data_IF_775668583357
#
_entry.id   IF_775668583357
#
_cell.length_a   1.000
_cell.length_b   1.000
_cell.length_c   1.000
_cell.angle_alpha   90.00
_cell.angle_beta   90.00
_cell.angle_gamma   90.00
#
_symmetry.space_group_name_H-M   'P 1'
#
loop_
_entity.id
_entity.type
_entity.pdbx_description
1 polymer ?
#
# COMPACT_ATOMS: atom_id res chain seq x y z
N UNK A 1 -37.32 -2.52 7.17
CA UNK A 1 -36.00 -3.01 6.07
C UNK A 1 -37.02 -4.25 5.19
N UNK A 2 -37.07 -3.99 3.76
CA UNK A 2 -36.63 -4.70 3.00
C UNK A 2 -35.56 -5.81 2.43
N UNK A 3 -36.22 -7.15 2.63
CA UNK A 3 -35.12 -8.14 1.73
C UNK A 3 -34.33 -8.16 1.24
N UNK A 4 -34.28 -6.96 -0.24
CA UNK A 4 -33.28 -6.55 -0.98
C UNK A 4 -32.47 -5.77 -0.39
N UNK A 5 -32.34 -5.07 0.50
CA UNK A 5 -31.17 -4.43 1.22
C UNK A 5 -30.64 -4.96 1.78
N UNK A 6 -31.12 -6.28 2.50
CA UNK A 6 -29.59 -7.21 3.32
C UNK A 6 -29.40 -8.21 2.06
N UNK A 7 -29.62 -8.47 0.65
CA UNK A 7 -29.50 -9.29 -0.23
C UNK A 7 -27.62 -8.27 -1.05
N UNK A 8 -27.85 -7.01 -1.41
CA UNK A 8 -27.28 -6.04 -1.19
C UNK A 8 -26.30 -6.04 -0.23
N UNK A 9 -26.30 -5.75 0.29
CA UNK A 9 -24.92 -5.88 2.15
C UNK A 9 -24.12 -6.96 1.55
N UNK A 10 -25.00 -8.24 1.42
CA UNK A 10 -24.08 -9.45 1.11
C UNK A 10 -23.74 -9.94 -0.20
N UNK A 11 -23.79 -9.03 -1.37
CA UNK A 11 -22.89 -9.31 -2.02
C UNK A 11 -21.56 -8.46 -2.13
N UNK A 12 -22.22 -7.30 -2.03
CA UNK A 12 -20.91 -6.53 -1.56
C UNK A 12 -20.07 -6.82 -0.19
N UNK A 13 -20.31 -7.30 0.67
CA UNK A 13 -19.34 -8.56 1.31
C UNK A 13 -18.50 -8.83 0.95
N UNK A 14 -18.92 -9.94 -0.24
CA UNK A 14 -18.62 -10.66 -0.93
C UNK A 14 -17.50 -10.19 -1.98
N UNK A 15 -18.21 -9.25 -2.85
CA UNK A 15 -16.85 -8.61 -3.67
C UNK A 15 -15.85 -8.33 -3.35
N UNK A 16 -15.65 -7.71 -1.72
CA UNK A 16 -14.77 -7.02 -1.27
C UNK A 16 -13.64 -8.09 -0.67
N UNK A 17 -14.09 -9.24 -0.07
CA UNK A 17 -13.38 -10.38 0.35
C UNK A 17 -13.07 -10.91 -0.96
N UNK A 18 -13.02 -10.99 -2.74
CA UNK A 18 -12.62 -11.73 -3.30
C UNK A 18 -11.32 -10.51 -3.96
N UNK A 19 -10.92 -9.09 -3.89
CA UNK A 19 -10.01 -8.28 -4.30
C UNK A 19 -9.29 -8.28 -3.74
N UNK A 20 -8.64 -8.77 -2.28
CA UNK A 20 -7.76 -9.15 -1.57
C UNK A 20 -7.00 -10.25 -1.51
N UNK A 21 -7.33 -11.42 -2.07
CA UNK A 21 -7.01 -12.41 -2.46
C UNK A 21 -5.78 -12.60 -3.69
N UNK A 22 -5.51 -11.35 -4.23
CA UNK A 22 -4.64 -10.92 -5.60
C UNK A 22 -3.25 -11.00 -5.26
N UNK A 23 -2.70 -12.08 -4.46
CA UNK A 23 -1.58 -12.71 -4.84
C UNK A 23 -1.58 -14.01 -4.18
N UNK A 24 -1.32 -15.18 -4.57
CA UNK A 24 -1.13 -16.22 -3.31
C UNK A 24 0.34 -16.24 -3.46
N UNK A 25 0.34 -16.08 -2.04
CA UNK A 25 1.67 -15.74 -1.36
C UNK A 25 2.24 -16.71 -1.11
N UNK A 26 3.35 -17.76 -2.38
CA UNK A 26 3.73 -19.17 -2.27
C UNK A 26 4.65 -19.04 -0.90
N UNK A 27 4.14 -19.73 -0.07
CA UNK A 27 4.86 -19.91 1.32
C UNK A 27 5.89 -21.39 1.21
N UNK A 28 5.82 -21.97 -0.04
CA UNK A 28 6.13 -23.34 -0.03
C UNK A 28 7.83 -23.57 0.53
N UNK A 29 8.41 -22.18 -0.51
CA UNK A 29 10.00 -21.77 -0.42
C UNK A 29 10.16 -21.71 1.46
N UNK A 30 9.68 -21.27 1.92
CA UNK A 30 9.94 -20.94 3.37
C UNK A 30 9.47 -22.07 4.31
N UNK A 31 8.37 -22.70 3.74
CA UNK A 31 8.31 -23.82 4.56
C UNK A 31 9.35 -25.35 4.00
N UNK A 32 9.78 -24.85 2.72
CA UNK A 32 10.82 -25.61 2.06
C UNK A 32 11.98 -25.44 3.76
N UNK A 33 12.37 -24.18 3.54
CA UNK A 33 13.45 -23.92 4.08
C UNK A 33 13.33 -24.29 5.44
N UNK A 34 12.28 -24.07 6.41
CA UNK A 34 11.85 -24.63 7.56
C UNK A 34 12.36 -26.14 7.86
N UNK A 35 11.15 -26.90 6.74
CA UNK A 35 11.44 -28.20 7.00
C UNK A 35 13.05 -28.92 6.59
N UNK A 36 13.74 -28.23 5.91
CA UNK A 36 15.41 -28.26 6.35
C UNK A 36 15.80 -27.93 7.64
N UNK A 37 15.88 -26.91 7.97
CA UNK A 37 15.98 -26.74 9.64
C UNK A 37 15.50 -27.91 10.48
N UNK A 38 14.66 -28.34 10.49
CA UNK A 38 14.05 -29.28 11.23
C UNK A 38 14.91 -30.79 11.43
N UNK A 39 15.22 -31.24 9.64
CA UNK A 39 15.69 -32.49 9.33
C UNK A 39 17.15 -32.74 9.94
N UNK A 40 17.30 -31.13 9.92
CA UNK A 40 19.22 -31.09 10.11
C UNK A 40 19.01 -31.27 11.18
N UNK A 41 18.10 -30.47 12.48
CA UNK A 41 18.51 -30.27 13.67
C UNK A 41 18.31 -31.91 14.18
N UNK A 42 17.01 -32.70 13.72
CA UNK A 42 17.15 -34.01 13.99
C UNK A 42 18.45 -34.69 13.53
N UNK A 43 18.65 -34.54 12.47
CA UNK A 43 20.12 -35.40 12.35
C UNK A 43 21.40 -35.19 12.83
N UNK A 44 21.22 -33.98 13.60
CA UNK A 44 22.58 -33.49 14.17
C UNK A 44 22.50 -34.05 15.75
N UNK A 45 21.25 -33.78 16.07
CA UNK A 45 20.60 -34.46 17.24
C UNK A 45 21.11 -35.54 17.87
N UNK A 46 21.23 -36.55 16.33
CA UNK A 46 21.70 -37.91 16.59
C UNK A 46 23.22 -38.03 16.15
N UNK A 47 24.00 -36.84 15.49
CA UNK A 47 25.40 -37.00 15.72
C UNK A 47 26.26 -36.54 17.16
N UNK A 48 25.81 -36.05 17.60
CA UNK A 48 25.88 -35.96 19.17
C UNK A 48 26.84 -36.88 20.06
N UNK A 49 26.98 -38.02 19.41
CA UNK A 49 27.52 -39.80 19.97
C UNK A 49 28.75 -39.94 19.10
N UNK A 50 29.03 -38.91 18.33
CA UNK A 50 30.59 -39.13 17.84
C UNK A 50 31.10 -38.00 16.69
N UNK A 51 30.22 -36.69 16.77
CA UNK A 51 30.86 -35.07 16.15
C UNK A 51 32.15 -34.66 16.09
N UNK A 52 32.48 -33.85 15.21
CA UNK A 52 33.57 -33.32 15.19
C UNK A 52 34.03 -32.35 16.53
N UNK A 53 32.93 -31.93 17.15
CA UNK A 53 33.39 -31.01 17.95
C UNK A 53 32.71 -32.00 19.60
N UNK A 54 32.74 -31.52 20.98
CA UNK A 54 32.33 -32.19 21.88
C UNK A 54 31.05 -31.53 22.34
N UNK A 55 30.02 -32.51 23.30
CA UNK A 55 28.85 -32.07 23.49
C UNK A 55 28.30 -30.67 23.80
N UNK A 56 29.33 -30.39 24.90
CA UNK A 56 29.31 -28.75 25.32
C UNK A 56 29.17 -27.91 24.16
N UNK A 57 30.17 -27.83 23.16
CA UNK A 57 30.43 -27.33 22.03
C UNK A 57 29.35 -27.29 21.12
N UNK A 58 28.64 -28.50 21.06
CA UNK A 58 27.56 -28.70 19.94
C UNK A 58 26.38 -28.17 20.84
N UNK A 59 26.29 -28.42 21.94
CA UNK A 59 25.10 -27.40 22.78
C UNK A 59 25.14 -25.85 22.46
N UNK A 60 26.02 -25.16 22.71
CA UNK A 60 26.36 -23.89 22.65
C UNK A 60 26.02 -23.59 21.09
N UNK A 61 26.40 -24.39 20.02
CA UNK A 61 26.56 -24.25 18.64
C UNK A 61 24.78 -23.55 18.49
N UNK A 62 23.67 -24.60 19.28
CA UNK A 62 22.65 -24.66 19.43
C UNK A 62 21.73 -23.58 19.87
N UNK A 63 22.30 -23.07 21.10
CA UNK A 63 21.93 -22.07 22.27
C UNK A 63 22.33 -20.95 20.80
N UNK A 64 23.04 -20.43 20.14
CA UNK A 64 23.61 -19.43 19.52
C UNK A 64 22.63 -19.50 17.79
N UNK A 65 22.27 -20.67 18.17
CA UNK A 65 21.34 -20.32 16.43
C UNK A 65 20.07 -20.44 17.10
N UNK A 66 19.72 -20.66 17.94
CA UNK A 66 18.36 -20.33 18.55
C UNK A 66 18.25 -18.56 19.04
N UNK A 67 19.22 -18.10 19.29
CA UNK A 67 19.51 -16.90 19.42
C UNK A 67 19.14 -16.25 18.49
N UNK A 68 19.91 -16.48 17.68
CA UNK A 68 20.38 -15.84 16.62
C UNK A 68 18.83 -15.89 15.43
N UNK A 69 18.30 -17.09 15.34
CA UNK A 69 17.12 -17.09 14.62
C UNK A 69 15.80 -16.25 15.05
N UNK A 70 16.01 -15.98 16.29
CA UNK A 70 14.97 -15.45 16.75
C UNK A 70 15.22 -13.63 16.47
N UNK A 71 16.79 -13.04 16.88
CA UNK A 71 16.79 -12.03 16.20
C UNK A 71 16.32 -11.82 15.18
N UNK A 72 16.70 -12.33 13.89
CA UNK A 72 16.64 -12.57 12.72
C UNK A 72 14.64 -12.12 12.45
N UNK A 73 14.00 -13.26 12.82
CA UNK A 73 12.77 -12.98 12.75
C UNK A 73 12.16 -11.93 13.67
N UNK A 74 12.47 -11.55 14.93
CA UNK A 74 12.62 -9.91 15.35
C UNK A 74 12.66 -8.48 14.00
N UNK A 75 13.45 -8.71 13.81
CA UNK A 75 13.77 -7.41 12.38
C UNK A 75 12.87 -7.79 11.37
N UNK A 76 12.72 -8.94 10.96
CA UNK A 76 11.80 -9.39 10.25
C UNK A 76 10.53 -8.82 10.21
N UNK A 77 9.61 -8.96 11.25
CA UNK A 77 8.75 -8.45 11.96
C UNK A 77 8.47 -6.94 12.21
N UNK A 78 9.67 -6.57 12.31
CA UNK A 78 9.60 -5.24 12.83
C UNK A 78 9.28 -4.22 11.21
N UNK A 79 10.16 -5.31 10.19
CA UNK A 79 10.51 -4.41 8.72
C UNK A 79 9.18 -4.55 7.89
N UNK A 80 8.65 -5.70 7.75
CA UNK A 80 7.38 -5.75 7.02
C UNK A 80 6.16 -5.52 7.71
N UNK A 81 5.93 -5.52 9.32
CA UNK A 81 4.90 -4.62 9.49
C UNK A 81 4.80 -3.52 9.56
N UNK A 82 6.71 -2.68 9.39
CA UNK A 82 6.47 -1.34 9.17
C UNK A 82 6.39 -0.73 7.28
N UNK A 83 6.17 -1.74 6.54
CA UNK A 83 5.69 -1.70 4.94
C UNK A 83 4.63 -0.90 5.49
N UNK A 84 3.57 -2.44 6.22
CA UNK A 84 1.89 -2.22 6.09
C UNK A 84 1.75 -0.92 6.78
N UNK A 85 2.40 -0.86 7.77
CA UNK A 85 2.06 0.17 8.68
C UNK A 85 1.95 2.06 7.61
N UNK A 86 3.35 1.78 7.33
CA UNK A 86 3.57 3.19 6.43
C UNK A 86 2.62 3.50 5.11
N UNK A 87 2.23 2.03 4.25
CA UNK A 87 1.31 1.84 3.52
C UNK A 87 -0.04 2.49 4.25
N UNK A 88 -0.78 1.31 4.84
CA UNK A 88 -1.93 2.25 5.80
C UNK A 88 -1.94 3.64 6.38
N UNK A 89 -0.94 4.48 6.44
CA UNK A 89 -0.68 5.85 7.00
C UNK A 89 -0.94 6.37 5.28
N UNK A 90 -0.27 6.37 4.07
CA UNK A 90 -0.27 6.38 3.54
C UNK A 90 -1.35 6.43 2.67
N UNK A 91 -2.52 5.42 2.56
CA UNK A 91 -3.81 5.51 2.16
C UNK A 91 -5.04 6.03 2.90
N UNK A 92 -4.33 6.19 4.07
CA UNK A 92 -5.30 7.62 5.38
C UNK A 92 -4.84 8.85 4.82
N UNK A 93 -3.92 9.30 4.34
CA UNK A 93 -3.67 10.57 4.29
C UNK A 93 -4.41 11.38 2.74
N UNK A 94 -4.34 9.89 1.72
CA UNK A 94 -5.00 10.36 0.15
C UNK A 94 -6.75 10.81 0.42
N UNK A 95 -6.70 9.91 1.50
CA UNK A 95 -8.40 9.84 1.76
C UNK A 95 -8.98 11.56 2.21
N UNK A 96 -8.07 11.59 3.50
CA UNK A 96 -7.64 13.15 3.84
C UNK A 96 -7.58 13.99 2.86
N UNK A 97 -6.80 14.38 2.21
CA UNK A 97 -6.27 15.05 0.74
C UNK A 97 -7.15 15.44 -0.31
N UNK A 98 -8.54 14.23 0.05
CA UNK A 98 -9.38 13.94 -1.16
C UNK A 98 -11.14 14.91 -0.44
N UNK A 99 -10.33 14.98 1.10
CA UNK A 99 -11.69 15.80 1.60
C UNK A 99 -12.26 16.81 1.00
N UNK A 100 -11.70 17.61 1.05
CA UNK A 100 -12.37 19.27 0.22
C UNK A 100 -13.03 18.91 -1.09
N UNK A 101 -11.96 18.19 -2.26
CA UNK A 101 -12.40 17.95 -3.28
C UNK A 101 -13.95 16.56 -3.52
N UNK A 102 -13.79 16.25 -2.15
CA UNK A 102 -15.44 15.47 -1.81
C UNK A 102 -16.77 16.50 -1.59
N UNK A 103 -15.91 17.06 -0.74
CA UNK A 103 -17.27 18.25 -0.24
C UNK A 103 -17.50 19.09 -1.31
N UNK A 104 -17.10 19.51 -2.09
CA UNK A 104 -17.56 20.16 -3.12
C UNK A 104 -17.97 19.57 -4.41
N UNK A 105 -17.73 18.30 -4.67
CA UNK A 105 -19.27 17.56 -5.29
C UNK A 105 -20.05 16.95 -4.74
N UNK A 106 -20.27 17.35 -3.57
CA UNK A 106 -21.59 17.52 -2.51
C UNK A 106 -22.32 18.67 -2.69
N UNK A 107 -21.31 19.77 -2.46
CA UNK A 107 -21.92 21.14 -2.80
C UNK A 107 -22.50 21.66 -3.80
N UNK A 108 -21.74 21.04 -4.87
CA UNK A 108 -22.19 21.18 -6.42
C UNK A 108 -23.76 20.46 -6.51
N UNK A 109 -23.77 19.67 -6.45
CA UNK A 109 -24.80 18.11 -6.35
C UNK A 109 -26.05 18.89 -5.53
N UNK A 110 -25.90 19.18 -4.32
CA UNK A 110 -26.68 19.78 -3.35
C UNK A 110 -27.39 20.73 -4.40
N UNK A 111 -26.58 22.16 -4.83
CA UNK A 111 -27.18 23.35 -5.81
C UNK A 111 -28.00 22.91 -6.91
N UNK A 112 -27.80 22.32 -7.17
CA UNK A 112 -28.66 21.31 -8.48
C UNK A 112 -29.93 20.43 -7.88
N UNK A 113 -29.83 19.67 -7.24
CA UNK A 113 -31.26 19.54 -6.48
C UNK A 113 -31.95 20.46 -5.74
N UNK A 114 -31.47 21.19 -5.22
CA UNK A 114 -32.08 22.68 -4.38
C UNK A 114 -32.77 23.06 -5.76
N UNK A 115 -31.86 23.77 -6.87
CA UNK A 115 -32.69 24.58 -8.11
C UNK A 115 -33.85 23.72 -8.88
N UNK A 116 -33.53 22.30 -8.66
CA UNK A 116 -34.76 21.16 -9.38
C UNK A 116 -36.16 21.30 -8.66
N UNK A 117 -35.86 21.44 -7.22
CA UNK A 117 -36.73 20.66 -6.11
C UNK A 117 -37.63 22.58 -5.63
N UNK A 118 -37.20 23.75 -6.23
CA UNK A 118 -37.73 24.98 -5.97
C UNK A 118 -39.05 25.04 -6.73
N UNK A 119 -39.17 23.91 -8.14
CA UNK A 119 -40.15 24.04 -8.99
C UNK A 119 -41.21 23.36 -8.70
N UNK A 120 -41.15 22.47 -7.44
CA UNK A 120 -42.26 21.07 -6.91
C UNK A 120 -43.59 22.03 -6.18
N UNK A 121 -42.99 23.39 -5.95
CA UNK A 121 -43.93 24.39 -5.40
C UNK A 121 -45.08 24.86 -6.49
N UNK A 122 -44.60 25.20 -7.82
CA UNK A 122 -45.28 25.80 -8.75
C UNK A 122 -46.78 25.04 -9.43
N UNK A 123 -48.25 25.76 -8.69
CA UNK A 123 -48.71 24.79 -9.17
C UNK A 123 -49.63 24.78 -10.58
N UNK A 124 -48.94 26.32 -11.13
CA UNK A 124 -49.86 26.43 -12.58
C UNK A 124 -48.58 25.80 -13.61
N UNK A 125 -49.04 24.78 -14.15
CA UNK A 125 -48.48 23.91 -15.44
C UNK A 125 -47.62 24.12 -15.86
N UNK A 126 -47.77 25.83 -17.33
CA UNK A 126 -47.16 26.39 -17.59
C UNK A 126 -45.83 27.03 -16.99
N UNK A 127 -45.94 27.62 -16.13
CA UNK A 127 -44.77 27.96 -15.20
C UNK A 127 -43.67 26.79 -14.92
N UNK A 128 -44.70 25.95 -14.39
CA UNK A 128 -44.03 24.56 -13.69
C UNK A 128 -42.54 23.99 -14.49
N UNK A 129 -43.41 24.19 -16.00
CA UNK A 129 -42.13 23.20 -16.75
C UNK A 129 -41.44 24.29 -17.30
N UNK A 130 -41.84 25.60 -17.14
CA UNK A 130 -40.70 27.12 -17.73
C UNK A 130 -39.89 27.02 -16.14
N UNK A 131 -40.03 26.65 -15.20
CA UNK A 131 -39.66 26.44 -13.94
C UNK A 131 -38.29 25.37 -14.69
N UNK A 132 -38.89 23.94 -14.94
CA UNK A 132 -37.58 22.86 -14.67
C UNK A 132 -36.36 23.14 -15.67
N UNK A 133 -37.41 23.55 -17.29
CA UNK A 133 -36.81 24.05 -18.13
C UNK A 133 -35.96 24.92 -18.20
N UNK A 134 -35.75 26.02 -16.87
CA UNK A 134 -34.36 26.82 -16.70
C UNK A 134 -33.82 26.16 -15.69
N UNK A 135 -34.12 25.64 -14.88
CA UNK A 135 -33.08 25.25 -13.49
C UNK A 135 -32.54 24.00 -14.38
N UNK A 136 -33.11 23.12 -15.37
CA UNK A 136 -32.21 22.36 -15.84
C UNK A 136 -31.10 22.49 -16.84
N UNK A 137 -31.69 23.84 -17.61
CA UNK A 137 -30.66 24.55 -18.56
C UNK A 137 -29.55 25.55 -17.37
N UNK A 138 -29.91 25.73 -16.72
CA UNK A 138 -28.57 26.45 -15.62
C UNK A 138 -27.85 25.27 -14.81
N UNK A 139 -28.63 24.37 -14.40
CA UNK A 139 -27.85 23.07 -13.93
C UNK A 139 -26.85 22.35 -14.73
N UNK A 140 -27.05 22.17 -16.22
CA UNK A 140 -26.25 21.17 -16.52
C UNK A 140 -24.81 21.58 -17.35
N UNK A 141 -24.09 22.69 -17.06
CA UNK A 141 -22.92 23.12 -16.61
C UNK A 141 -22.27 22.60 -15.81
N UNK A 142 -22.85 23.05 -14.43
CA UNK A 142 -22.71 21.90 -13.17
C UNK A 142 -22.68 20.76 -13.05
N UNK A 143 -23.71 20.14 -13.66
CA UNK A 143 -23.53 18.77 -13.96
C UNK A 143 -22.57 17.65 -14.59
N UNK A 144 -22.26 18.92 -15.64
CA UNK A 144 -20.99 18.64 -16.78
C UNK A 144 -19.45 18.40 -15.49
N UNK A 145 -19.32 19.61 -14.88
CA UNK A 145 -18.33 20.11 -14.07
C UNK A 145 -17.83 18.28 -13.36
N UNK A 146 -19.25 18.15 -12.15
CA UNK A 146 -19.21 17.22 -11.29
C UNK A 146 -18.87 16.07 -12.28
N UNK A 147 -19.41 15.30 -13.23
CA UNK A 147 -18.95 14.70 -13.93
C UNK A 147 -17.38 14.08 -14.40
N UNK A 148 -16.90 15.14 -14.59
CA UNK A 148 -15.43 15.47 -15.36
C UNK A 148 -14.19 15.80 -14.13
N UNK A 149 -14.92 16.72 -12.76
CA UNK A 149 -14.44 16.30 -11.45
C UNK A 149 -13.75 15.48 -10.16
N UNK A 150 -15.20 14.18 -10.84
CA UNK A 150 -15.09 13.10 -10.20
C UNK A 150 -13.90 11.70 -11.05
N UNK A 151 -14.28 11.73 -12.34
CA UNK A 151 -13.71 11.33 -13.19
C UNK A 151 -12.32 10.91 -12.77
N UNK A 152 -11.85 12.94 -12.69
CA UNK A 152 -10.65 12.97 -12.48
C UNK A 152 -9.61 12.88 -10.81
N UNK A 153 -10.98 12.88 -10.23
CA UNK A 153 -10.73 12.50 -8.92
C UNK A 153 -10.52 11.17 -8.40
N UNK A 154 -11.01 10.22 -9.30
CA UNK A 154 -11.21 8.49 -9.35
C UNK A 154 -10.13 8.08 -10.00
N UNK A 155 -9.66 8.86 -11.21
CA UNK A 155 -8.46 8.22 -11.44
C UNK A 155 -7.32 8.62 -10.63
N UNK A 156 -7.29 9.74 -10.33
CA UNK A 156 -5.74 10.46 -9.48
C UNK A 156 -5.63 9.30 -8.39
N UNK A 157 -6.82 9.08 -7.38
CA UNK A 157 -6.93 8.54 -6.50
C UNK A 157 -6.26 6.57 -6.41
N UNK A 158 -7.07 6.67 -7.93
CA UNK A 158 -6.72 4.71 -8.16
C UNK A 158 -5.25 4.71 -8.83
N UNK A 159 -5.06 5.68 -9.56
CA UNK A 159 -3.26 5.96 -9.59
C UNK A 159 -2.76 5.38 -8.25
N UNK A 160 -2.86 6.72 -7.26
CA UNK A 160 -2.24 6.77 -6.24
C UNK A 160 -2.29 5.57 -5.15
N UNK A 161 -3.17 4.61 -4.99
CA UNK A 161 -3.55 3.78 -3.93
C UNK A 161 -2.78 2.36 -4.88
N UNK A 162 -2.94 2.37 -6.37
CA UNK A 162 -2.07 1.48 -6.87
C UNK A 162 -0.28 1.58 -6.43
N UNK A 163 -0.12 2.86 -6.87
CA UNK A 163 1.70 3.29 -6.01
C UNK A 163 1.92 2.91 -4.89
N UNK A 164 0.62 3.09 -3.71
CA UNK A 164 1.01 2.44 -2.32
C UNK A 164 1.24 1.10 -2.21
N UNK A 165 0.14 0.57 -2.78
CA UNK A 165 0.22 -1.09 -3.33
C UNK A 165 1.91 -1.54 -3.51
N UNK A 166 1.88 -1.09 -4.47
CA UNK A 166 3.31 -1.58 -5.78
C UNK A 166 4.35 -1.34 -4.52
N UNK A 167 4.34 -0.03 -3.67
CA UNK A 167 5.24 0.26 -2.76
C UNK A 167 5.38 -0.55 -1.65
N UNK A 168 4.10 -1.05 -1.15
CA UNK A 168 3.87 -2.30 -0.09
C UNK A 168 4.28 -3.33 -0.27
N UNK A 169 4.19 -4.21 -2.00
CA UNK A 169 4.53 -5.20 -2.25
C UNK A 169 5.91 -5.45 -2.24
N UNK A 170 6.75 -4.28 -3.02
CA UNK A 170 8.16 -4.34 -2.99
C UNK A 170 9.34 -4.07 -1.72
N UNK A 171 8.70 -3.13 -0.59
CA UNK A 171 8.88 -3.20 0.58
C UNK A 171 8.86 -4.47 1.68
N UNK A 172 7.72 -5.51 1.54
CA UNK A 172 7.30 -6.17 2.43
C UNK A 172 8.14 -7.56 1.06
N UNK A 173 8.07 -8.07 -0.04
CA UNK A 173 8.85 -8.74 -0.43
C UNK A 173 10.83 -8.40 -0.53
N UNK A 174 10.98 -6.97 -0.28
CA UNK A 174 12.54 -6.92 0.37
C UNK A 174 12.71 -7.49 1.60
N UNK A 175 11.77 -7.63 2.87
CA UNK A 175 11.75 -8.11 3.67
C UNK A 175 11.75 -9.49 4.24
N UNK A 176 10.55 -9.95 3.12
CA UNK A 176 10.89 -11.88 3.33
C UNK A 176 12.56 -12.15 2.43
N UNK A 177 12.90 -11.47 1.35
CA UNK A 177 13.89 -11.88 0.79
C UNK A 177 15.70 -11.56 1.89
N UNK A 178 15.65 -10.30 2.55
CA UNK A 178 16.34 -10.35 4.10
C UNK A 178 16.35 -11.74 4.66
N UNK A 179 15.00 -11.71 5.43
CA UNK A 179 14.86 -12.81 5.85
C UNK A 179 15.33 -14.08 5.72
N UNK A 180 14.79 -14.80 4.30
CA UNK A 180 15.64 -16.07 3.88
C UNK A 180 16.95 -16.26 4.02
N UNK A 181 17.41 -14.62 3.37
CA UNK A 181 19.06 -14.91 3.00
C UNK A 181 19.84 -14.98 5.06
N UNK A 182 19.30 -14.20 6.27
CA UNK A 182 19.79 -14.24 6.99
C UNK A 182 20.08 -15.54 7.45
N UNK A 183 18.63 -16.23 7.46
CA UNK A 183 18.25 -17.78 7.83
C UNK A 183 18.86 -18.60 7.04
N UNK A 184 19.32 -18.57 6.02
CA UNK A 184 20.30 -19.46 5.50
C UNK A 184 21.81 -18.91 5.65
N UNK A 185 22.14 -17.57 5.80
CA UNK A 185 23.49 -17.49 6.62
C UNK A 185 23.85 -17.83 7.97
N UNK A 186 22.71 -17.76 9.04
CA UNK A 186 22.38 -18.73 10.36
C UNK A 186 22.89 -20.22 9.99
N UNK A 187 21.84 -20.80 9.40
CA UNK A 187 22.48 -22.35 8.75
C UNK A 187 23.61 -22.93 8.74
N UNK A 188 24.39 -21.77 8.12
CA UNK A 188 25.86 -21.86 7.54
C UNK A 188 26.82 -21.34 8.29
N UNK A 189 26.78 -20.98 9.56
CA UNK A 189 27.35 -20.57 11.11
C UNK A 189 26.86 -21.81 11.53
N UNK A 190 25.98 -22.21 11.63
CA UNK A 190 25.62 -23.52 12.55
C UNK A 190 26.15 -24.77 12.05
N UNK A 191 26.68 -24.58 10.75
CA UNK A 191 27.23 -25.98 10.15
C UNK A 191 28.64 -25.92 10.22
N UNK A 192 29.16 -24.38 10.51
CA UNK A 192 30.66 -24.62 10.65
C UNK A 192 31.19 -24.65 12.07
N UNK A 193 29.90 -24.25 13.09
CA UNK A 193 29.89 -24.65 14.40
C UNK A 193 30.57 -26.09 14.13
N UNK A 194 29.19 -26.98 14.08
CA UNK A 194 29.11 -28.02 14.39
C UNK A 194 30.44 -29.04 13.51
N UNK A 195 31.34 -28.50 12.89
CA UNK A 195 31.79 -29.17 12.33
C UNK A 195 33.56 -28.62 12.94
N UNK A 196 33.54 -27.72 13.98
CA UNK A 196 34.61 -27.27 14.86
C UNK A 196 35.11 -26.11 13.28
N UNK A 197 34.94 -25.77 12.33
CA UNK A 197 35.19 -24.30 11.82
C UNK A 197 35.21 -22.71 12.50
N UNK A 198 34.26 -23.10 13.25
CA UNK A 198 33.49 -21.88 13.85
C UNK A 198 33.28 -22.35 15.85
N UNK A 199 33.27 -21.17 16.47
CA UNK A 199 32.56 -21.47 17.89
C UNK A 199 32.35 -20.08 18.02
N UNK A 200 30.90 -20.02 19.13
CA UNK A 200 29.96 -19.15 19.53
C UNK A 200 30.81 -18.08 19.93
N UNK A 201 30.81 -16.67 20.21
CA UNK A 201 31.22 -15.70 21.28
C UNK A 201 31.06 -16.07 22.41
N UNK A 202 31.83 -16.49 23.58
CA UNK A 202 31.48 -16.91 25.07
C UNK A 202 30.85 -15.99 25.57
N UNK A 203 29.64 -15.78 25.94
CA UNK A 203 28.83 -14.98 27.01
C UNK A 203 28.96 -13.75 26.38
N UNK A 204 28.92 -13.58 25.46
CA UNK A 204 28.56 -11.61 25.25
C UNK A 204 26.66 -11.72 24.80
N UNK A 205 26.78 -10.04 25.82
CA UNK A 205 25.03 -10.21 25.37
C UNK A 205 24.75 -9.80 23.81
N UNK A 206 23.84 -10.21 23.27
CA UNK A 206 23.05 -9.39 22.04
C UNK A 206 23.13 -7.99 21.64
N UNK A 207 23.76 -7.71 21.19
CA UNK A 207 24.56 -5.53 21.01
C UNK A 207 22.45 -5.11 21.63
N UNK A 208 22.52 -4.42 22.90
CA UNK A 208 21.22 -3.83 22.84
C UNK A 208 20.99 -2.72 21.94
N UNK A 209 19.46 -3.13 21.51
CA UNK A 209 18.85 -2.64 20.19
C UNK A 209 19.56 -1.09 20.32
N UNK A 210 19.99 -0.06 19.49
CA UNK A 210 20.73 1.26 19.50
C UNK A 210 19.90 2.23 20.00
N UNK A 211 20.26 2.58 20.66
CA UNK A 211 19.50 3.52 21.76
C UNK A 211 19.55 4.90 20.90
N UNK A 212 18.10 5.47 20.66
CA UNK A 212 17.76 6.97 19.87
C UNK A 212 18.60 7.99 20.77
N UNK A 213 18.88 8.61 19.67
CA UNK A 213 19.73 9.93 20.50
C UNK A 213 18.72 11.21 21.11
N UNK A 214 18.79 10.99 22.28
CA UNK A 214 17.98 11.85 22.68
C UNK A 214 17.49 12.92 22.61
N UNK A 215 16.01 13.25 22.13
CA UNK A 215 15.70 14.47 21.53
C UNK A 215 15.96 15.29 22.93
N UNK A 216 16.57 17.09 22.01
CA UNK A 216 16.98 17.58 23.40
C UNK A 216 16.73 18.91 22.51
N UNK A 217 16.25 20.58 23.16
CA UNK A 217 14.61 20.47 22.72
C UNK A 217 14.75 22.08 21.60
N UNK A 218 13.50 22.51 20.80
CA UNK A 218 13.41 23.33 20.91
C UNK A 218 14.16 24.64 21.31
N UNK A 219 14.47 26.01 20.75
CA UNK A 219 13.80 27.54 20.80
C UNK A 219 14.93 27.93 19.84
N UNK A 220 14.59 28.99 18.68
CA UNK A 220 14.10 29.82 18.18
C UNK A 220 15.07 30.61 17.94
N UNK A 221 15.67 31.35 17.20
CA UNK A 221 15.74 32.93 16.70
C UNK A 221 15.88 32.79 15.13
N UNK A 222 15.75 34.08 14.74
CA UNK A 222 15.62 34.23 13.05
C UNK A 222 16.59 35.43 13.12
N UNK A 223 17.31 36.24 11.98
CA UNK A 223 17.21 37.21 11.78
C UNK A 223 17.15 37.72 10.29
N UNK A 224 16.76 38.68 9.69
CA UNK A 224 16.53 38.97 8.23
C UNK A 224 17.18 39.57 7.29
N UNK A 225 16.64 39.55 6.30
CA UNK A 225 17.10 40.48 4.79
C UNK A 225 18.92 40.96 4.88
N UNK A 226 19.29 41.22 3.60
CA UNK A 226 18.66 41.72 2.35
C UNK A 226 19.72 41.38 1.11
N UNK A 227 18.81 41.75 -0.17
CA UNK A 227 19.70 42.40 -1.43
C UNK A 227 20.54 41.17 -2.62
N UNK A 228 19.48 40.98 -3.38
CA UNK A 228 19.49 41.45 -4.84
C UNK A 228 21.09 41.92 -5.49
N UNK A 229 21.26 42.16 -6.72
CA UNK A 229 21.21 41.05 -7.92
C UNK A 229 22.37 41.14 -8.79
N UNK A 230 23.05 40.45 -9.77
CA UNK A 230 22.20 40.02 -10.93
C UNK A 230 22.82 38.60 -11.38
N UNK A 231 22.54 38.18 -12.96
CA UNK A 231 22.28 38.36 -14.25
C UNK A 231 22.20 36.70 -14.99
N UNK A 232 21.32 36.21 -15.32
CA UNK A 232 21.04 36.33 -17.15
C UNK A 232 22.23 35.95 -18.13
N UNK A 233 21.71 34.70 -19.00
CA UNK A 233 22.11 34.32 -19.96
C UNK A 233 20.83 33.71 -20.44
N UNK A 234 20.92 33.48 -22.00
CA UNK A 234 19.88 32.87 -23.13
C UNK A 234 19.89 31.17 -22.83
N UNK A 235 18.86 30.34 -23.36
CA UNK A 235 19.11 28.95 -23.14
C UNK A 235 17.67 28.32 -23.67
N UNK A 236 16.86 28.92 -24.77
CA UNK A 236 16.55 28.28 -26.00
C UNK A 236 16.57 26.79 -26.14
N UNK A 237 15.49 25.99 -25.25
CA UNK A 237 15.25 24.98 -26.34
C UNK A 237 14.28 23.63 -25.93
N UNK A 238 13.20 24.02 -27.22
CA UNK A 238 11.58 23.52 -26.32
C UNK A 238 11.23 21.92 -27.63
N UNK A 239 11.16 20.73 -26.45
CA UNK A 239 10.33 19.62 -27.06
C UNK A 239 9.46 19.26 -26.19
N UNK A 240 8.24 19.29 -26.81
CA UNK A 240 7.49 18.84 -27.69
C UNK A 240 6.79 17.73 -26.34
N UNK A 241 5.42 17.75 -25.53
CA UNK A 241 4.75 16.91 -25.38
C UNK A 241 4.31 16.04 -26.63
N UNK A 242 4.83 15.14 -26.78
CA UNK A 242 3.55 13.91 -27.26
C UNK A 242 3.94 12.34 -26.79
N UNK A 243 3.74 11.43 -27.29
CA UNK A 243 4.08 9.84 -26.92
C UNK A 243 4.47 9.46 -25.73
N UNK A 244 3.58 9.25 -24.91
CA UNK A 244 2.70 8.98 -23.62
C UNK A 244 1.26 8.32 -22.73
N UNK A 245 0.98 8.10 -24.24
CA UNK A 245 -0.58 7.59 -24.18
C UNK A 245 -0.63 6.40 -25.45
N UNK A 246 -0.05 5.64 -24.96
CA UNK A 246 -0.69 4.05 -25.90
C UNK A 246 -0.73 2.75 -25.43
N UNK A 247 -1.95 2.33 -24.31
CA UNK A 247 -2.28 1.43 -23.66
C UNK A 247 -3.34 1.23 -23.15
N UNK A 248 -4.47 0.63 -24.83
CA UNK A 248 -5.72 0.87 -24.40
C UNK A 248 -6.25 -0.80 -24.27
N UNK A 249 -7.43 -1.02 -23.07
CA UNK A 249 -7.68 -2.38 -23.44
C UNK A 249 -8.90 -2.49 -24.15
N UNK A 250 -8.67 -3.71 -25.52
CA UNK A 250 -10.36 -3.74 -26.38
C UNK A 250 -11.30 -4.27 -25.74
N UNK A 251 -12.27 -3.82 -24.97
CA UNK A 251 -13.50 -3.97 -24.73
C UNK A 251 -14.01 -4.42 -26.00
N UNK A 252 -14.65 -5.80 -25.92
CA UNK A 252 -15.55 -6.21 -27.47
C UNK A 252 -16.91 -6.09 -26.90
N UNK A 253 -17.38 -5.40 -27.39
CA UNK A 253 -19.21 -4.68 -27.20
C UNK A 253 -19.84 -5.82 -28.10
N UNK A 254 -20.79 -6.27 -27.29
CA UNK A 254 -21.71 -7.40 -28.41
C UNK A 254 -22.97 -6.51 -29.11
N UNK A 255 -22.92 -6.84 -30.59
CA UNK A 255 -23.70 -6.07 -31.43
C UNK A 255 -25.22 -6.57 -30.55
N UNK A 256 -26.10 -5.61 -30.60
CA UNK A 256 -27.38 -6.68 -30.71
C UNK A 256 -28.30 -4.76 -31.64
N UNK A 257 -28.94 -5.38 -32.41
CA UNK A 257 -29.70 -4.92 -33.48
C UNK A 257 -30.59 -4.60 -32.79
N UNK A 258 -31.62 -3.45 -33.40
CA UNK A 258 -32.81 -3.05 -33.23
C UNK A 258 -33.13 -1.96 -33.67
N UNK A 259 -34.45 -2.04 -34.86
CA UNK A 259 -34.62 -2.35 -36.33
C UNK A 259 -36.04 -0.99 -36.16
N UNK A 260 -36.21 -0.16 -36.59
CA UNK A 260 -37.02 0.73 -36.80
C UNK A 260 -38.62 1.05 -36.51
N UNK A 261 -38.51 2.40 -36.21
CA UNK A 261 -40.15 3.15 -36.06
C UNK A 261 -41.07 2.91 -35.10
N UNK A 262 -41.61 4.15 -34.48
CA UNK A 262 -42.10 4.84 -35.24
C UNK A 262 -41.66 6.16 -34.31
#
# INVERSE_FOLDING_TARGET
MTANSLLSLLVAAIAISTVLAQTPIDWQPLLEQQNLVLRQVVQTLHLTRGGPVGPEETDACFDWYLNNQTAINEVYYKEYNGCISAATAARKVLSAQSAAERQDLLNDGHEICSALSACESVVDGLQFFQCYNRASSSSSPNLFNITVTSERIADKLTISYQAINDTERVCTTQARVQNVNDLGVSRAILNNCLNGDWSPPNGQEVPPPATEPPAKPEVTEAPTESDEVTKESDGKHGLLEEDIYSYGPRSRLPKREAVRRL
#
